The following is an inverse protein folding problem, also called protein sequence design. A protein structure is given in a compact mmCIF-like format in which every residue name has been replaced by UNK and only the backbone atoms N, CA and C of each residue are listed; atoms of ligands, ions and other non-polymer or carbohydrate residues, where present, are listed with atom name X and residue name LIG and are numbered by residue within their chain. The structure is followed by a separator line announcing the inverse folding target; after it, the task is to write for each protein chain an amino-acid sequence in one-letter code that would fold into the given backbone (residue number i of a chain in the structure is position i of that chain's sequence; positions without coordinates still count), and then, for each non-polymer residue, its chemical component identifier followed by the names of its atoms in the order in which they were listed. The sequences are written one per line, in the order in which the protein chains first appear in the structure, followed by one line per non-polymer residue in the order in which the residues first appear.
data_IF_237434278974
#
_entry.id   IF_237434278974
#
_cell.length_a   1.000
_cell.length_b   1.000
_cell.length_c   1.000
_cell.angle_alpha   90.00
_cell.angle_beta   90.00
_cell.angle_gamma   90.00
#
_symmetry.space_group_name_H-M   'P 1'
#
loop_
_entity.id
_entity.type
_entity.pdbx_description
1 polymer ?
#
# COMPACT_ATOMS: atom_id res chain seq x y z
N UNK A 1 -6.52 7.67 -1.96
CA UNK A 1 -6.73 6.06 -1.79
C UNK A 1 -5.49 6.02 -0.63
N UNK A 2 -5.93 4.69 0.23
CA UNK A 2 -5.47 4.22 0.97
C UNK A 2 -3.98 3.34 0.61
N UNK A 3 -3.11 3.44 1.26
CA UNK A 3 -1.63 3.01 0.40
C UNK A 3 -2.07 1.15 0.28
N UNK A 4 -2.76 0.34 1.39
CA UNK A 4 -3.36 -1.15 0.83
C UNK A 4 -4.01 -1.33 -0.72
N UNK A 5 -4.77 -0.04 -0.57
CA UNK A 5 -5.24 -0.50 -2.49
C UNK A 5 -3.77 -0.20 -3.43
N UNK A 6 -3.09 0.36 -3.42
CA UNK A 6 -1.90 0.67 -3.52
C UNK A 6 -0.91 -1.13 -3.84
N UNK A 7 -0.99 -1.51 -2.81
CA UNK A 7 -0.17 -2.68 -2.85
C UNK A 7 -1.30 -4.23 -3.49
N UNK A 8 -2.21 -4.03 -3.36
CA UNK A 8 -3.13 -4.62 -3.82
C UNK A 8 -3.60 -5.25 -4.92
N UNK A 9 -3.76 -3.60 -5.61
CA UNK A 9 -3.49 -3.28 -7.12
C UNK A 9 -2.12 -4.23 -7.76
N UNK A 10 -0.97 -3.87 -7.09
CA UNK A 10 0.54 -4.23 -7.06
C UNK A 10 0.77 -5.89 -7.60
N UNK A 11 0.40 -6.38 -6.22
CA UNK A 11 0.40 -7.85 -6.52
C UNK A 11 -0.70 -8.79 -7.03
N UNK A 12 -1.70 -8.11 -7.57
CA UNK A 12 -2.43 -8.54 -8.70
C UNK A 12 -2.23 -8.65 -9.73
N UNK A 13 -1.55 -7.17 -10.18
CA UNK A 13 -0.46 -7.11 -11.25
C UNK A 13 0.39 -7.86 -11.77
N UNK A 14 1.21 -7.86 -10.72
CA UNK A 14 2.30 -9.07 -10.42
C UNK A 14 1.74 -10.72 -11.15
N UNK A 15 1.22 -11.31 -9.79
CA UNK A 15 -0.25 -12.23 -10.43
C UNK A 15 -0.63 -12.42 -11.47
N UNK A 16 -0.88 -12.16 -11.85
CA UNK A 16 -1.59 -11.87 -13.30
C UNK A 16 -0.96 -12.25 -14.22
N UNK A 17 0.79 -11.27 -14.44
CA UNK A 17 1.99 -11.66 -15.61
C UNK A 17 2.39 -12.66 -14.72
N UNK A 18 2.73 -12.97 -14.14
CA UNK A 18 3.24 -14.25 -13.32
C UNK A 18 2.81 -15.80 -13.87
N UNK A 19 1.36 -15.79 -13.67
CA UNK A 19 0.37 -16.68 -14.54
C UNK A 19 -0.09 -16.81 -15.74
N UNK A 20 0.34 -15.94 -16.33
CA UNK A 20 0.14 -15.51 -17.80
C UNK A 20 0.88 -15.98 -18.24
N UNK A 21 2.38 -15.84 -18.01
CA UNK A 21 3.49 -16.35 -18.32
C UNK A 21 3.80 -17.86 -17.85
N UNK A 22 3.09 -18.31 -17.14
CA UNK A 22 3.42 -19.71 -16.48
C UNK A 22 2.44 -20.75 -17.59
N UNK A 23 1.03 -20.21 -17.45
CA UNK A 23 0.40 -20.60 -18.92
C UNK A 23 1.05 -20.69 -20.10
N UNK A 24 1.82 -19.84 -20.48
CA UNK A 24 2.02 -19.91 -21.88
C UNK A 24 3.02 -21.05 -21.91
N UNK A 25 4.02 -21.33 -20.58
CA UNK A 25 5.44 -21.68 -20.72
C UNK A 25 4.45 -23.66 -20.83
N UNK A 26 3.71 -23.57 -20.19
CA UNK A 26 3.17 -25.32 -19.68
C UNK A 26 2.29 -25.39 -21.03
N UNK A 27 1.71 -24.68 -21.69
CA UNK A 27 1.07 -24.89 -23.34
C UNK A 27 1.95 -24.81 -23.93
N UNK A 28 2.97 -24.54 -24.19
CA UNK A 28 4.39 -24.60 -25.07
C UNK A 28 4.75 -25.89 -24.96
N UNK A 29 4.87 -26.21 -23.62
CA UNK A 29 6.02 -27.54 -23.36
C UNK A 29 4.79 -28.87 -23.76
N UNK A 30 3.51 -28.44 -23.59
CA UNK A 30 2.43 -29.58 -23.68
C UNK A 30 2.19 -29.72 -24.96
N UNK A 31 2.12 -28.63 -25.85
CA UNK A 31 2.43 -29.07 -27.51
C UNK A 31 3.75 -29.55 -28.32
N UNK A 32 4.34 -29.14 -27.44
CA UNK A 32 6.19 -29.80 -27.60
C UNK A 32 5.91 -31.36 -27.72
N UNK A 33 5.64 -31.85 -26.59
CA UNK A 33 5.72 -33.18 -25.72
C UNK A 33 4.59 -33.97 -26.69
N UNK A 34 3.53 -33.70 -26.94
CA UNK A 34 2.87 -34.35 -27.99
C UNK A 34 3.46 -34.71 -29.30
N UNK A 35 3.42 -33.63 -30.02
CA UNK A 35 4.53 -33.69 -31.17
C UNK A 35 5.69 -34.56 -31.18
N UNK A 36 6.47 -34.53 -30.39
CA UNK A 36 7.45 -35.34 -30.30
C UNK A 36 7.34 -36.63 -29.87
N UNK A 37 6.25 -37.18 -28.98
CA UNK A 37 5.56 -38.52 -29.03
C UNK A 37 5.27 -39.20 -30.09
N UNK A 38 4.99 -38.61 -31.15
CA UNK A 38 4.05 -38.71 -32.63
C UNK A 38 5.39 -38.80 -33.42
N UNK A 39 6.06 -38.01 -33.71
CA UNK A 39 7.20 -38.40 -34.11
C UNK A 39 8.28 -39.74 -33.52
N UNK A 40 8.33 -40.02 -32.24
CA UNK A 40 9.12 -40.99 -31.71
C UNK A 40 8.10 -42.73 -32.45
N UNK A 41 6.34 -42.52 -32.12
CA UNK A 41 5.66 -43.56 -32.51
C UNK A 41 5.85 -43.92 -33.98
N UNK A 42 6.23 -43.03 -35.05
CA UNK A 42 5.84 -42.87 -36.19
C UNK A 42 7.54 -43.51 -36.79
N UNK A 43 8.42 -42.93 -35.74
CA UNK A 43 9.53 -43.18 -36.28
C UNK A 43 10.19 -45.13 -36.17
N UNK A 44 9.67 -45.57 -34.44
CA UNK A 44 9.59 -46.88 -34.47
C UNK A 44 8.71 -47.53 -35.29
N UNK A 45 7.28 -47.29 -35.91
CA UNK A 45 6.79 -47.44 -37.08
C UNK A 45 7.67 -47.65 -38.23
N UNK A 46 8.08 -47.18 -38.71
CA UNK A 46 9.53 -46.87 -39.83
C UNK A 46 10.24 -47.81 -39.83
N UNK A 47 10.93 -48.13 -38.64
CA UNK A 47 11.67 -49.27 -38.24
C UNK A 47 10.92 -50.38 -38.50
N UNK A 48 9.58 -50.87 -37.84
CA UNK A 48 9.79 -51.96 -37.82
C UNK A 48 8.86 -52.79 -39.49
N UNK A 49 8.73 -51.30 -40.22
CA UNK A 49 7.87 -51.68 -41.75
C UNK A 49 9.44 -52.19 -42.24
N UNK A 50 10.46 -51.41 -42.10
CA UNK A 50 11.80 -51.57 -42.46
C UNK A 50 12.40 -53.33 -42.24
N UNK A 51 12.28 -53.19 -41.29
CA UNK A 51 12.64 -54.79 -41.02
C UNK A 51 12.06 -56.07 -41.43
N UNK A 52 10.56 -55.54 -41.45
CA UNK A 52 9.63 -56.91 -42.17
C UNK A 52 9.83 -57.26 -43.63
N UNK A 53 10.48 -56.02 -44.28
CA UNK A 53 10.51 -55.70 -45.85
C UNK A 53 11.71 -56.75 -45.70
N UNK A 54 12.84 -56.55 -44.58
CA UNK A 54 14.48 -57.58 -44.95
C UNK A 54 13.90 -59.12 -44.81
N UNK A 55 12.80 -59.34 -44.18
CA UNK A 55 12.30 -60.79 -44.04
C UNK A 55 11.73 -61.55 -44.97
N UNK A 56 11.67 -60.78 -46.28
CA UNK A 56 10.64 -60.84 -47.51
C UNK A 56 9.02 -61.11 -47.70
N UNK A 57 8.66 -60.58 -46.11
CA UNK A 57 7.12 -59.98 -46.41
C UNK A 57 6.48 -59.37 -47.21
N UNK A 58 5.43 -59.77 -48.08
CA UNK A 58 5.17 -58.76 -48.41
C UNK A 58 3.97 -57.85 -47.77
N UNK A 59 4.41 -56.74 -47.36
CA UNK A 59 3.88 -55.42 -46.89
C UNK A 59 2.34 -55.17 -47.58
N UNK A 60 1.88 -55.73 -48.87
CA UNK A 60 0.94 -55.74 -49.86
C UNK A 60 -0.52 -55.54 -48.84
N UNK A 61 -1.00 -56.63 -47.99
CA UNK A 61 -1.75 -56.31 -47.60
C UNK A 61 -2.13 -56.48 -46.08
N UNK A 62 -0.93 -56.13 -45.59
CA UNK A 62 -0.89 -55.29 -43.73
C UNK A 62 -2.04 -54.25 -43.38
N UNK A 63 -2.88 -54.58 -42.73
CA UNK A 63 -3.98 -52.64 -42.29
C UNK A 63 -3.11 -51.89 -41.78
N UNK A 64 -2.04 -51.65 -41.96
CA UNK A 64 -0.95 -50.70 -41.19
C UNK A 64 -0.83 -49.45 -42.53
N UNK A 65 -0.98 -50.32 -43.72
CA UNK A 65 -0.76 -49.90 -45.23
C UNK A 65 -1.59 -48.36 -45.65
N UNK A 66 -2.55 -48.11 -44.66
CA UNK A 66 -3.52 -46.78 -44.48
C UNK A 66 -2.91 -45.91 -44.45
N UNK A 67 -1.55 -46.49 -43.43
CA UNK A 67 -0.97 -44.86 -42.46
C UNK A 67 0.59 -45.02 -43.21
N UNK A 68 0.72 -45.97 -44.30
CA UNK A 68 2.38 -46.35 -44.68
C UNK A 68 2.12 -46.01 -46.29
N UNK A 69 3.13 -45.46 -46.88
CA UNK A 69 3.70 -45.46 -47.90
C UNK A 69 4.89 -45.72 -48.47
N UNK A 70 5.39 -46.62 -49.26
CA UNK A 70 6.57 -47.54 -49.40
C UNK A 70 6.79 -47.30 -50.69
N UNK A 71 7.85 -46.55 -50.99
CA UNK A 71 8.40 -46.36 -52.65
C UNK A 71 10.03 -46.89 -52.61
N UNK A 72 10.42 -47.45 -53.84
CA UNK A 72 11.39 -47.86 -54.08
C UNK A 72 12.44 -46.66 -54.52
N UNK A 73 13.66 -46.10 -54.22
CA UNK A 73 14.37 -45.05 -54.69
C UNK A 73 15.06 -45.55 -55.57
N UNK A 74 15.33 -44.61 -56.87
CA UNK A 74 16.15 -45.17 -57.98
C UNK A 74 17.80 -44.85 -57.39
N UNK A 75 18.26 -46.36 -57.93
CA UNK A 75 19.87 -45.98 -57.56
C UNK A 75 20.72 -44.97 -57.66
N UNK A 76 20.49 -43.69 -58.40
CA UNK A 76 21.09 -42.71 -58.83
C UNK A 76 20.54 -41.68 -57.10
N UNK A 77 19.86 -41.76 -56.44
CA UNK A 77 19.91 -40.95 -55.36
C UNK A 77 20.13 -41.52 -53.59
N UNK A 78 21.59 -42.02 -53.90
CA UNK A 78 21.85 -42.71 -52.86
C UNK A 78 22.94 -41.73 -51.44
N UNK A 79 22.56 -40.77 -52.16
CA UNK A 79 23.12 -39.83 -50.08
C UNK A 79 22.27 -40.25 -49.27
N UNK A 80 22.57 -40.31 -48.41
CA UNK A 80 21.90 -40.37 -47.00
C UNK A 80 20.72 -39.45 -46.51
N UNK A 81 19.43 -39.54 -47.00
CA UNK A 81 18.63 -38.21 -46.72
C UNK A 81 18.44 -38.55 -45.37
N UNK A 82 18.59 -37.42 -44.81
CA UNK A 82 17.86 -37.35 -43.24
C UNK A 82 16.29 -37.40 -43.28
N UNK A 83 15.80 -37.74 -42.09
CA UNK A 83 14.55 -38.01 -42.17
C UNK A 83 13.38 -36.77 -42.34
N UNK A 84 12.60 -36.75 -43.35
CA UNK A 84 11.90 -35.22 -42.96
C UNK A 84 10.86 -35.61 -42.59
N UNK A 85 10.91 -34.46 -41.55
CA UNK A 85 9.58 -34.10 -40.95
C UNK A 85 8.23 -33.23 -41.19
N UNK A 86 7.06 -33.59 -41.72
CA UNK A 86 6.56 -32.23 -42.51
C UNK A 86 5.00 -32.50 -41.11
N UNK A 87 4.49 -31.01 -41.05
CA UNK A 87 3.20 -31.19 -40.14
C UNK A 87 2.26 -30.31 -40.90
N UNK A 88 1.43 -31.02 -41.43
CA UNK A 88 0.15 -29.63 -42.52
C UNK A 88 -1.35 -30.58 -41.70
N UNK A 89 -2.08 -29.80 -42.45
CA UNK A 89 -3.62 -30.25 -41.96
C UNK A 89 -4.06 -30.81 -43.37
N UNK A 90 -4.26 -31.93 -42.54
CA UNK A 90 -5.10 -33.19 -43.70
C UNK A 90 -6.71 -33.57 -43.32
N UNK A 91 -7.41 -33.69 -44.56
CA UNK A 91 -8.81 -33.65 -44.31
C UNK A 91 -9.26 -35.24 -43.86
N UNK A 92 -9.61 -35.73 -42.54
CA UNK A 92 -9.62 -37.06 -42.12
C UNK A 92 -11.22 -37.58 -42.47
N UNK A 93 -11.62 -38.23 -43.86
CA UNK A 93 -12.55 -38.63 -43.76
C UNK A 93 -13.61 -39.20 -42.75
N UNK A 94 -12.76 -39.87 -41.89
CA UNK A 94 -13.13 -40.74 -40.70
C UNK A 94 -13.95 -40.31 -39.72
N UNK A 95 -13.03 -39.43 -39.10
CA UNK A 95 -13.61 -38.07 -38.32
C UNK A 95 -14.26 -36.89 -39.04
N UNK A 96 -14.46 -36.45 -40.24
CA UNK A 96 -15.20 -35.72 -40.94
C UNK A 96 -14.92 -34.50 -40.38
N UNK A 97 -13.14 -33.96 -40.23
CA UNK A 97 -12.47 -32.82 -39.47
C UNK A 97 -11.05 -32.85 -40.24
N UNK A 98 -10.82 -31.22 -39.93
CA UNK A 98 -9.36 -31.46 -40.64
C UNK A 98 -8.66 -31.66 -39.34
N UNK A 99 -7.53 -32.14 -39.62
CA UNK A 99 -6.69 -33.15 -38.37
C UNK A 99 -4.99 -32.50 -38.73
N UNK A 100 -4.42 -32.06 -37.95
CA UNK A 100 -3.10 -31.78 -38.26
C UNK A 100 -2.21 -33.31 -38.18
N UNK A 101 -1.17 -33.68 -38.94
CA UNK A 101 -0.95 -34.67 -39.39
C UNK A 101 0.82 -34.58 -39.22
N UNK A 102 1.48 -35.26 -38.69
CA UNK A 102 2.48 -35.22 -38.67
C UNK A 102 3.27 -36.51 -39.74
N UNK A 103 3.95 -36.22 -40.82
CA UNK A 103 4.41 -36.68 -41.89
C UNK A 103 6.06 -37.25 -41.76
N UNK A 104 6.31 -38.30 -41.35
CA UNK A 104 7.67 -39.01 -41.14
C UNK A 104 8.42 -39.73 -42.44
N UNK A 105 9.04 -39.41 -43.07
CA UNK A 105 10.17 -40.10 -44.63
C UNK A 105 10.76 -40.35 -43.73
N UNK A 106 11.38 -41.53 -43.76
CA UNK A 106 12.87 -42.20 -43.66
C UNK A 106 13.46 -43.13 -45.20
N UNK A 107 14.20 -43.22 -45.34
CA UNK A 107 15.11 -44.04 -45.69
C UNK A 107 16.19 -45.03 -45.43
N UNK A 108 15.63 -46.28 -45.53
CA UNK A 108 16.17 -47.41 -45.11
C UNK A 108 16.62 -47.66 -46.55
N UNK A 109 18.20 -48.27 -45.99
CA UNK A 109 18.66 -50.01 -46.99
C UNK A 109 18.27 -51.14 -46.27
N UNK A 110 17.71 -51.84 -47.40
CA UNK A 110 16.98 -53.02 -46.86
C UNK A 110 17.25 -53.96 -48.59
N UNK A 111 18.50 -54.83 -47.88
CA UNK A 111 18.76 -55.90 -49.31
C UNK A 111 19.21 -54.91 -50.30
N UNK A 112 20.33 -53.93 -49.65
CA UNK A 112 21.15 -53.10 -50.60
C UNK A 112 20.57 -52.05 -51.47
N UNK A 113 18.96 -52.17 -51.45
CA UNK A 113 18.43 -51.12 -51.77
C UNK A 113 17.84 -50.71 -51.54
N UNK A 114 17.35 -48.88 -51.81
CA UNK A 114 17.16 -48.20 -50.82
C UNK A 114 15.74 -47.59 -50.75
N UNK A 115 15.13 -47.82 -49.73
CA UNK A 115 13.68 -47.42 -49.73
C UNK A 115 12.73 -46.14 -49.43
N UNK A 116 11.88 -45.65 -49.33
CA UNK A 116 11.04 -44.13 -48.63
C UNK A 116 10.28 -45.12 -48.27
N UNK A 117 10.43 -45.11 -47.06
CA UNK A 117 8.97 -45.21 -46.38
C UNK A 117 8.60 -44.00 -45.16
N UNK A 118 7.33 -43.50 -45.93
CA UNK A 118 6.78 -42.33 -45.02
C UNK A 118 5.18 -42.74 -44.29
N UNK A 119 5.79 -42.63 -43.36
CA UNK A 119 4.46 -43.01 -42.72
C UNK A 119 3.59 -41.37 -41.66
N UNK A 120 2.50 -41.68 -41.60
CA UNK A 120 1.80 -40.75 -41.22
C UNK A 120 1.14 -40.75 -39.67
N UNK A 121 0.41 -39.94 -39.09
CA UNK A 121 0.02 -39.77 -37.54
C UNK A 121 -1.07 -38.52 -37.69
N UNK A 122 -2.01 -39.04 -37.64
CA UNK A 122 -3.24 -37.68 -36.89
C UNK A 122 -2.26 -37.30 -35.68
N UNK A 123 -1.74 -36.15 -35.69
CA UNK A 123 -1.62 -35.40 -34.14
C UNK A 123 -2.57 -35.25 -33.93
N UNK A 124 -3.33 -35.72 -32.51
CA UNK A 124 -4.46 -35.22 -32.38
C UNK A 124 -3.95 -33.63 -31.79
N UNK A 125 -4.46 -32.96 -32.61
CA UNK A 125 -4.43 -31.28 -32.07
C UNK A 125 -5.30 -30.92 -30.55
N UNK A 126 -4.60 -30.13 -30.00
CA UNK A 126 -5.27 -29.77 -29.05
C UNK A 126 -6.65 -29.24 -28.46
N UNK A 127 -7.32 -29.47 -29.58
CA UNK A 127 -8.86 -28.93 -30.04
C UNK A 127 -9.74 -29.97 -29.42
N UNK A 128 -9.39 -31.33 -29.20
CA UNK A 128 -10.04 -32.41 -29.02
C UNK A 128 -10.45 -32.58 -27.43
N UNK A 129 -11.44 -32.05 -26.82
CA UNK A 129 -12.14 -32.51 -25.62
C UNK A 129 -11.19 -32.41 -24.78
N UNK A 130 -10.25 -33.48 -24.64
CA UNK A 130 -9.02 -32.96 -23.16
C UNK A 130 -8.53 -32.02 -23.01
N UNK A 131 -8.11 -31.09 -23.66
CA UNK A 131 -7.06 -29.97 -23.98
C UNK A 131 -8.29 -28.92 -23.96
N UNK A 132 -9.30 -28.64 -24.16
CA UNK A 132 -10.60 -27.81 -23.43
C UNK A 132 -10.59 -28.32 -22.21
N UNK A 133 -10.37 -29.81 -21.91
CA UNK A 133 -10.58 -29.40 -20.23
C UNK A 133 -9.45 -29.32 -19.77
N UNK A 134 -8.51 -29.37 -19.74
CA UNK A 134 -7.05 -28.91 -18.87
C UNK A 134 -6.97 -27.18 -19.30
N UNK A 135 -7.37 -26.66 -20.27
CA UNK A 135 -7.41 -25.17 -20.10
C UNK A 135 -8.63 -24.62 -19.36
N UNK A 136 -9.69 -25.63 -19.31
CA UNK A 136 -10.38 -25.09 -18.02
C UNK A 136 -10.47 -25.12 -16.93
N UNK A 137 -9.69 -26.43 -16.60
CA UNK A 137 -9.00 -26.57 -15.19
C UNK A 137 -8.35 -25.66 -14.60
N UNK A 138 -6.92 -24.78 -15.98
CA UNK A 138 -6.17 -23.64 -15.59
C UNK A 138 -6.76 -22.53 -15.72
N UNK A 139 -7.74 -22.34 -16.22
CA UNK A 139 -8.53 -20.85 -15.93
C UNK A 139 -9.11 -21.39 -14.84
N UNK A 140 -9.69 -22.47 -14.33
CA UNK A 140 -10.32 -22.00 -12.52
C UNK A 140 -9.27 -22.12 -12.02
N UNK A 141 -8.29 -22.54 -12.34
CA UNK A 141 -6.88 -22.33 -10.95
C UNK A 141 -6.54 -20.84 -10.96
N UNK A 142 -6.34 -19.95 -12.26
CA UNK A 142 -5.90 -18.81 -12.15
C UNK A 142 -7.34 -17.80 -11.37
N UNK A 143 -8.65 -18.15 -12.01
CA UNK A 143 -9.68 -17.36 -11.01
C UNK A 143 -9.06 -17.55 -10.07
N UNK A 144 -9.41 -19.12 -9.28
CA UNK A 144 -9.12 -18.97 -7.53
C UNK A 144 -7.82 -18.56 -7.20
N UNK A 145 -6.56 -18.47 -7.74
CA UNK A 145 -5.33 -17.90 -7.38
C UNK A 145 -5.37 -16.12 -7.29
N UNK A 146 -6.23 -15.85 -7.92
CA UNK A 146 -6.52 -14.22 -8.17
C UNK A 146 -7.27 -13.99 -7.03
N UNK A 147 -8.71 -14.62 -6.73
CA UNK A 147 -9.34 -14.76 -5.71
C UNK A 147 -8.55 -14.52 -4.00
N UNK A 148 -7.93 -15.80 -4.34
CA UNK A 148 -7.03 -16.19 -2.93
C UNK A 148 -6.08 -14.58 -2.68
N UNK A 149 -5.32 -14.58 -3.67
CA UNK A 149 -4.69 -13.31 -3.52
C UNK A 149 -5.02 -12.09 -3.33
N UNK A 150 -6.56 -11.64 -3.58
CA UNK A 150 -7.42 -10.11 -3.20
C UNK A 150 -7.71 -10.59 -1.43
N UNK A 151 -8.41 -12.03 -1.21
CA UNK A 151 -8.70 -12.30 -0.08
C UNK A 151 -7.70 -12.51 0.79
N UNK A 152 -6.76 -12.92 0.84
CA UNK A 152 -5.28 -12.49 1.77
C UNK A 152 -4.97 -11.34 1.66
N UNK A 153 -5.07 -9.92 0.58
CA UNK A 153 -4.55 -9.15 0.64
C UNK A 153 -5.64 -7.89 1.69
N UNK A 154 -6.88 -8.37 1.86
CA UNK A 154 -7.88 -7.71 2.74
C UNK A 154 -7.78 -7.94 3.67
N UNK A 155 -7.22 -9.30 4.13
CA UNK A 155 -7.90 -10.14 5.52
C UNK A 155 -6.46 -9.74 6.20
N UNK A 156 -5.07 -9.76 5.10
CA UNK A 156 -3.26 -9.32 6.07
C UNK A 156 -3.78 -7.37 6.15
N UNK A 157 -4.68 -7.08 5.10
CA UNK A 157 -4.45 -5.59 5.69
C UNK A 157 -5.23 -5.16 7.05
N UNK A 158 -6.71 -5.95 7.07
CA UNK A 158 -7.69 -5.66 8.21
C UNK A 158 -7.12 -6.21 9.71
N UNK A 159 -5.70 -7.17 9.55
CA UNK A 159 -4.89 -8.02 10.52
C UNK A 159 -4.08 -6.74 11.13
N UNK A 160 -3.00 -6.21 10.54
CA UNK A 160 -2.06 -5.61 10.35
C UNK A 160 -2.20 -4.08 10.76
N UNK A 161 -2.93 -3.35 9.25
CA UNK A 161 -2.95 -1.89 9.62
C UNK A 161 -4.23 -1.83 11.10
N UNK A 162 -4.93 -2.38 11.47
CA UNK A 162 -5.89 -2.56 12.63
C UNK A 162 -5.16 -1.65 13.68
N UNK A 163 -4.23 -2.76 14.49
CA UNK A 163 -3.67 -1.70 15.34
C UNK A 163 -2.62 -0.66 15.08
N UNK A 164 -2.14 -0.30 13.45
CA UNK A 164 -1.40 0.91 13.05
C UNK A 164 -2.79 1.99 13.49
N UNK A 165 -3.92 2.18 13.12
CA UNK A 165 -4.65 2.88 12.75
C UNK A 165 -5.04 2.91 14.34
N UNK A 166 -5.23 1.86 15.39
CA UNK A 166 -5.46 2.14 16.79
C UNK A 166 -4.37 3.13 17.50
N UNK A 167 -3.14 3.06 17.39
CA UNK A 167 -1.93 3.69 17.55
C UNK A 167 -1.99 5.27 17.00
N UNK A 168 -2.81 5.46 15.06
CA UNK A 168 -2.61 6.78 14.55
C UNK A 168 -3.27 7.40 15.43
N UNK A 169 -4.77 6.92 15.72
CA UNK A 169 -5.55 7.64 16.49
C UNK A 169 -5.24 8.10 18.11
N UNK A 170 -4.91 7.35 18.73
CA UNK A 170 -4.48 7.37 20.34
C UNK A 170 -3.11 8.64 20.11
N UNK A 171 -2.84 8.59 18.98
CA UNK A 171 -1.25 9.81 18.65
C UNK A 171 -2.05 11.32 18.50
N UNK A 172 -3.11 11.10 17.40
CA UNK A 172 -4.10 12.20 17.17
C UNK A 172 -4.89 12.61 18.28
N UNK A 173 -5.22 11.89 19.28
CA UNK A 173 -6.00 12.84 20.43
C UNK A 173 -5.30 13.30 21.53
N UNK A 174 -3.63 12.75 21.35
CA UNK A 174 -3.14 12.90 22.17
C UNK A 174 -2.79 14.56 22.15
N UNK A 175 -2.96 15.34 23.65
CA UNK A 175 -2.71 16.46 23.68
C UNK A 175 -1.47 16.55 25.05
N UNK A 176 -0.45 17.65 24.74
CA UNK A 176 0.26 18.00 25.61
C UNK A 176 -0.33 18.78 26.70
N UNK A 177 -0.95 19.54 26.72
CA UNK A 177 -1.90 20.37 27.82
C UNK A 177 -2.37 18.75 28.56
N UNK A 178 -2.95 17.84 28.42
CA UNK A 178 -3.99 17.14 29.32
C UNK A 178 -2.52 15.85 30.09
N UNK A 179 -2.67 16.35 31.24
CA UNK A 179 -2.19 15.43 32.30
C UNK A 179 -2.18 13.72 32.26
N UNK A 180 -2.86 12.94 31.01
CA UNK A 180 -3.07 12.07 31.22
C UNK A 180 -2.39 11.61 29.49
N UNK A 181 -1.77 9.92 30.34
CA UNK A 181 -0.62 9.25 29.51
C UNK A 181 -1.63 9.09 28.42
N UNK A 182 -0.89 8.56 26.78
CA UNK A 182 -1.37 7.96 25.86
C UNK A 182 -1.88 7.08 25.97
N UNK A 183 -3.47 6.57 25.93
CA UNK A 183 -3.56 4.85 25.83
C UNK A 183 -3.39 4.07 24.61
N UNK A 184 -2.03 3.47 24.44
CA UNK A 184 -2.09 2.50 23.67
C UNK A 184 -1.99 1.29 23.29
N UNK A 185 -3.19 0.45 23.28
CA UNK A 185 -3.58 -1.22 23.68
C UNK A 185 -2.60 -1.59 22.69
N UNK A 186 -2.41 -2.71 23.51
CA UNK A 186 -0.98 -3.53 23.01
C UNK A 186 -1.68 -4.65 22.21
N UNK A 187 -0.97 -4.64 21.06
CA UNK A 187 -0.31 -5.28 19.87
C UNK A 187 -0.18 -7.08 19.79
N UNK A 188 -0.75 -8.35 19.06
CA UNK A 188 -0.17 -9.31 18.84
C UNK A 188 1.13 -9.12 17.63
N UNK A 189 1.30 -8.16 17.30
CA UNK A 189 2.67 -7.71 16.58
C UNK A 189 3.67 -7.50 17.29
N UNK A 190 4.72 -7.76 17.86
CA UNK A 190 5.75 -7.51 18.71
C UNK A 190 6.60 -5.57 17.98
N UNK A 191 6.83 -5.31 16.98
CA UNK A 191 6.82 -4.29 16.06
C UNK A 191 5.92 -3.54 16.58
N UNK A 192 4.79 -3.71 16.47
CA UNK A 192 3.71 -2.59 17.22
C UNK A 192 4.18 -1.85 18.74
N UNK A 193 4.05 -3.58 19.89
CA UNK A 193 4.62 -2.89 20.61
C UNK A 193 5.47 -2.15 20.82
N UNK A 194 6.58 -2.26 20.24
CA UNK A 194 8.10 -1.79 20.32
C UNK A 194 8.06 0.21 20.10
N UNK A 195 6.85 -0.25 19.06
CA UNK A 195 6.44 1.51 18.64
C UNK A 195 5.53 1.98 19.74
N UNK A 196 4.54 0.88 20.03
CA UNK A 196 3.81 2.02 21.58
C UNK A 196 4.54 2.23 22.31
N UNK A 197 5.38 1.32 23.25
CA UNK A 197 6.14 1.81 24.05
C UNK A 197 7.63 3.00 23.73
N UNK A 198 8.31 3.17 22.76
CA UNK A 198 8.22 4.02 22.38
C UNK A 198 7.78 4.99 22.42
N UNK A 199 6.83 5.41 21.79
CA UNK A 199 5.76 6.63 21.69
C UNK A 199 5.32 6.99 23.13
N UNK A 200 4.96 5.85 24.02
CA UNK A 200 4.94 6.09 25.12
C UNK A 200 5.63 6.58 26.14
N UNK A 201 7.03 6.39 25.88
CA UNK A 201 8.09 7.15 26.78
C UNK A 201 8.30 8.55 26.19
N UNK A 202 7.99 8.62 24.73
CA UNK A 202 8.59 9.86 23.87
C UNK A 202 7.21 11.01 24.60
N UNK A 203 5.99 10.79 24.82
CA UNK A 203 4.84 11.95 25.28
C UNK A 203 5.21 11.95 26.55
N UNK A 204 5.33 10.99 27.59
CA UNK A 204 5.93 10.99 28.98
C UNK A 204 6.90 12.29 29.15
N UNK A 205 7.95 11.80 28.15
CA UNK A 205 9.42 12.95 28.38
C UNK A 205 8.69 14.15 27.81
N UNK A 206 8.00 14.73 26.83
CA UNK A 206 7.60 16.09 26.49
C UNK A 206 6.55 16.42 27.20
N UNK A 207 5.44 15.38 28.10
CA UNK A 207 5.01 16.16 28.64
C UNK A 207 5.56 16.60 30.25
N UNK A 208 6.46 16.05 30.59
CA UNK A 208 7.21 16.30 31.43
C UNK A 208 8.36 17.51 31.44
N UNK A 209 8.63 17.66 30.11
CA UNK A 209 9.45 19.08 29.85
C UNK A 209 8.33 20.11 29.52
N UNK A 210 6.93 19.99 29.18
CA UNK A 210 6.09 20.87 29.17
C UNK A 210 5.74 21.32 30.20
N UNK A 211 5.28 20.39 31.79
CA UNK A 211 5.43 20.98 32.50
C UNK A 211 6.21 21.97 33.31
N UNK A 212 7.32 21.48 33.26
CA UNK A 212 8.67 21.95 33.95
C UNK A 212 9.04 23.29 33.21
N UNK A 213 8.92 23.83 32.05
CA UNK A 213 8.85 24.88 30.84
C UNK A 213 7.68 25.81 31.77
N UNK A 214 6.50 25.49 31.55
CA UNK A 214 5.09 26.01 32.56
C UNK A 214 5.44 26.61 33.88
N UNK A 215 6.05 25.80 34.84
CA UNK A 215 6.07 25.66 35.92
C UNK A 215 6.89 27.18 36.03
N UNK A 216 8.44 26.82 35.33
CA UNK A 216 9.49 27.67 35.13
C UNK A 216 8.75 29.19 34.48
N UNK A 217 7.68 29.40 33.78
CA UNK A 217 7.53 30.76 33.55
C UNK A 217 6.73 31.13 34.37
N UNK A 218 5.94 30.41 35.01
CA UNK A 218 4.94 31.09 35.95
C UNK A 218 5.59 31.78 37.20
N UNK A 219 6.77 30.61 37.87
CA UNK A 219 7.58 31.24 38.97
C UNK A 219 8.20 32.23 38.56
N UNK A 220 9.06 32.66 37.12
CA UNK A 220 10.18 33.19 36.96
C UNK A 220 8.65 34.90 36.61
N UNK A 221 7.74 34.67 36.28
CA UNK A 221 6.60 35.83 36.35
C UNK A 221 6.85 36.56 37.73
N UNK A 222 6.40 35.22 38.64
CA UNK A 222 5.63 35.72 39.81
C UNK A 222 7.65 36.45 40.69
N UNK A 223 8.53 35.69 40.39
CA UNK A 223 9.40 36.31 41.01
C UNK A 223 10.32 37.57 40.67
N UNK A 224 9.73 38.28 38.66
CA UNK A 224 9.98 39.28 38.72
C UNK A 224 8.84 40.58 38.84
N UNK A 225 7.62 39.88 39.06
CA UNK A 225 6.70 41.09 39.88
C UNK A 225 7.25 41.85 41.00
N UNK A 226 7.70 41.32 42.29
CA UNK A 226 8.22 41.48 43.13
C UNK A 226 9.45 42.49 43.07
N UNK A 227 10.31 42.14 42.53
CA UNK A 227 11.69 43.43 42.85
C UNK A 227 11.54 44.52 41.61
N UNK A 228 10.27 44.21 40.63
CA UNK A 228 9.39 45.71 39.97
C UNK A 228 8.81 46.12 40.58
N UNK A 229 8.01 45.51 41.60
CA UNK A 229 6.94 46.44 42.47
C UNK A 229 8.01 47.54 43.46
N UNK A 230 8.49 46.58 43.99
CA UNK A 230 10.01 47.30 44.75
C UNK A 230 10.82 48.76 44.05
N UNK A 231 11.12 48.18 43.14
CA UNK A 231 11.71 49.61 42.47
C UNK A 231 10.75 50.20 42.00
N UNK A 232 10.01 50.14 41.53
CA UNK A 232 8.69 50.99 41.56
C UNK A 232 8.49 51.95 42.44
N UNK A 233 8.18 51.25 43.73
CA UNK A 233 7.51 52.54 44.90
C UNK A 233 8.93 53.03 45.31
N UNK A 234 10.18 52.75 45.20
CA UNK A 234 11.49 53.72 46.09
C UNK A 234 11.23 54.75 44.62
N UNK A 235 11.46 54.07 43.21
CA UNK A 235 11.33 55.32 42.32
C UNK A 235 10.05 56.35 43.05
N UNK A 236 8.84 56.03 43.23
CA UNK A 236 7.94 56.42 43.15
C UNK A 236 7.95 57.65 44.42
N UNK A 237 8.53 56.84 45.45
CA UNK A 237 9.09 57.71 46.89
C UNK A 237 10.11 58.64 46.24
N UNK A 238 11.02 58.51 45.69
CA UNK A 238 11.82 59.11 45.07
C UNK A 238 11.68 60.55 44.33
N UNK A 239 10.66 60.14 43.68
CA UNK A 239 10.23 61.64 42.74
C UNK A 239 9.19 62.96 43.35
N UNK A 240 8.89 62.02 44.63
CA UNK A 240 8.14 62.95 45.70
C UNK A 240 8.98 64.01 46.88
N UNK A 241 10.66 63.44 46.43
CA UNK A 241 11.68 64.32 47.50
C UNK A 241 12.62 65.57 46.71
N UNK A 242 12.39 66.76 47.26
CA UNK A 242 12.62 67.60 46.72
C UNK A 242 13.92 67.77 45.77
N UNK A 243 13.62 67.44 44.53
CA UNK A 243 15.05 67.10 43.57
C UNK A 243 14.70 68.25 42.40
N UNK A 244 16.43 68.30 41.47
CA UNK A 244 16.74 69.48 40.79
C UNK A 244 16.14 68.65 39.48
N UNK A 245 15.97 69.27 38.35
CA UNK A 245 15.02 68.92 36.75
C UNK A 245 15.94 68.18 36.41
N UNK A 246 17.55 67.81 36.50
CA UNK A 246 17.71 66.60 35.88
C UNK A 246 17.53 65.56 36.35
N UNK A 247 17.44 65.46 38.17
CA UNK A 247 17.39 64.58 38.34
C UNK A 247 15.82 63.57 38.73
N UNK A 248 15.09 64.62 38.36
CA UNK A 248 13.66 64.19 38.32
C UNK A 248 13.00 63.41 36.58
N UNK A 249 13.95 64.70 35.70
CA UNK A 249 13.55 63.88 34.69
C UNK A 249 14.47 62.25 34.49
N UNK A 250 15.48 62.08 35.15
CA UNK A 250 15.76 60.91 35.33
C UNK A 250 15.47 59.89 35.86
N UNK A 251 14.55 59.71 36.86
CA UNK A 251 14.09 59.08 37.49
C UNK A 251 12.39 58.81 36.92
N UNK A 252 11.51 60.01 36.16
CA UNK A 252 10.50 59.68 35.17
C UNK A 252 11.02 59.17 34.27
N UNK A 253 12.26 58.79 33.15
CA UNK A 253 12.80 58.07 32.42
C UNK A 253 12.61 56.59 32.82
N UNK A 254 13.76 56.58 34.06
CA UNK A 254 13.78 54.82 35.05
C UNK A 254 11.85 54.50 35.21
N UNK A 255 11.08 55.23 35.44
CA UNK A 255 9.74 54.98 35.59
C UNK A 255 9.29 54.40 34.51
N UNK A 256 9.61 54.80 32.84
CA UNK A 256 8.77 54.40 32.11
C UNK A 256 8.88 53.47 31.50
N UNK A 257 10.64 53.01 31.83
CA UNK A 257 11.23 51.78 31.33
C UNK A 257 11.02 50.69 32.40
N UNK A 258 10.79 51.14 33.61
CA UNK A 258 9.85 49.98 34.45
C UNK A 258 8.62 49.24 33.97
N UNK A 259 7.59 50.51 34.01
CA UNK A 259 6.46 50.49 33.52
C UNK A 259 5.99 49.08 32.54
N UNK A 260 7.08 49.64 31.26
CA UNK A 260 7.34 49.20 30.13
C UNK A 260 7.84 47.60 30.57
N UNK A 261 8.89 47.13 31.20
CA UNK A 261 9.29 46.09 31.82
C UNK A 261 7.79 45.17 32.77
N UNK A 262 6.95 46.07 33.39
CA UNK A 262 6.29 44.95 34.59
C UNK A 262 4.83 44.76 32.56
N UNK A 263 4.91 45.73 32.11
CA UNK A 263 3.80 45.38 31.03
C UNK A 263 4.23 43.98 30.04
N UNK A 264 5.64 43.83 29.53
CA UNK A 264 6.33 43.00 29.21
C UNK A 264 6.21 41.44 29.92
N UNK A 265 6.04 41.88 31.21
CA UNK A 265 6.27 40.77 32.45
C UNK A 265 4.88 40.00 32.52
N UNK A 266 3.93 40.25 32.46
CA UNK A 266 2.06 40.12 32.29
C UNK A 266 1.92 39.86 31.31
N UNK A 267 2.71 40.65 30.34
CA UNK A 267 2.15 39.62 28.66
C UNK A 267 2.44 38.13 28.78
N UNK A 268 3.76 37.79 29.08
CA UNK A 268 4.25 36.60 28.84
C UNK A 268 3.71 35.73 29.62
N UNK A 269 3.65 36.09 30.83
CA UNK A 269 2.64 35.30 32.09
C UNK A 269 1.12 34.93 31.31
N UNK A 270 0.56 36.51 30.68
CA UNK A 270 -0.32 35.91 29.85
C UNK A 270 -0.71 34.91 28.90
N UNK A 271 0.18 35.30 28.26
CA UNK A 271 0.36 34.17 26.77
C UNK A 271 1.00 32.82 27.75
N UNK A 272 1.42 32.64 28.86
CA UNK A 272 1.95 30.91 29.43
C UNK A 272 0.43 30.61 30.00
N UNK A 273 -0.31 31.51 30.62
CA UNK A 273 -2.10 30.57 30.96
C UNK A 273 -2.89 30.99 29.48
N UNK A 274 -2.20 31.31 28.32
CA UNK A 274 -3.59 31.49 27.19
C UNK A 274 -3.15 30.06 26.33
N UNK A 275 -2.06 29.24 26.84
CA UNK A 275 -1.59 28.23 25.95
C UNK A 275 -2.50 26.91 26.58
N UNK A 276 -3.05 27.04 27.38
CA UNK A 276 -4.36 26.67 28.02
C UNK A 276 -5.33 26.54 27.62
N UNK A 277 -5.68 27.49 27.27
CA UNK A 277 -7.22 27.57 26.03
C UNK A 277 -7.00 26.86 25.14
N UNK A 278 -7.37 25.19 25.19
CA UNK A 278 -7.99 24.67 24.01
C UNK A 278 -9.52 24.65 23.56
N UNK A 279 -9.75 25.36 22.53
CA UNK A 279 -11.09 25.45 22.47
C UNK A 279 -11.41 23.57 22.03
N UNK A 280 -12.58 23.61 22.45
CA UNK A 280 -12.99 22.18 22.64
C UNK A 280 -13.27 22.37 20.78
N UNK A 281 -12.32 21.44 19.85
CA UNK A 281 -13.63 21.62 18.66
C UNK A 281 -14.76 21.54 18.88
N UNK A 282 -16.11 21.96 17.99
CA UNK A 282 -17.50 21.74 18.15
C UNK A 282 -17.91 22.32 19.53
N UNK A 283 -17.30 22.77 20.41
CA UNK A 283 -18.56 23.31 21.96
C UNK A 283 -19.29 24.60 21.32
N UNK A 284 -20.36 24.94 20.95
CA UNK A 284 -21.27 25.85 20.79
C UNK A 284 -21.12 26.73 22.09
N UNK A 285 -20.68 27.86 22.31
CA UNK A 285 -20.25 28.88 23.54
C UNK A 285 -21.66 29.37 23.06
N UNK A 286 -22.71 30.14 24.28
CA UNK A 286 -23.66 31.07 24.55
C UNK A 286 -22.87 32.13 24.93
N UNK A 287 -23.08 32.92 23.42
CA UNK A 287 -22.46 34.53 23.56
C UNK A 287 -23.21 34.93 24.38
N UNK A 288 -24.60 35.52 24.27
CA UNK A 288 -25.35 35.63 24.94
C UNK A 288 -24.72 35.94 26.67
N UNK A 289 -24.97 34.57 26.70
CA UNK A 289 -24.39 34.48 28.28
C UNK A 289 -23.08 35.04 28.58
N UNK A 290 -22.08 34.83 28.08
CA UNK A 290 -20.72 35.62 27.88
C UNK A 290 -20.92 36.89 27.82
N UNK A 291 -21.34 37.65 26.85
CA UNK A 291 -21.22 38.96 26.78
C UNK A 291 -21.90 39.17 28.19
N UNK A 292 -22.84 38.81 28.59
CA UNK A 292 -23.77 39.66 30.00
C UNK A 292 -23.25 39.64 31.18
N UNK A 293 -22.56 38.65 31.34
CA UNK A 293 -21.38 38.19 32.43
C UNK A 293 -20.48 38.89 32.47
N UNK A 294 -19.98 39.41 31.05
CA UNK A 294 -18.51 40.20 30.98
C UNK A 294 -18.82 41.85 31.30
N UNK A 295 -20.23 42.30 31.17
CA UNK A 295 -20.70 43.51 31.08
C UNK A 295 -21.36 43.66 32.50
N UNK A 296 -21.31 42.43 33.12
CA UNK A 296 -21.41 42.63 34.81
C UNK A 296 -20.52 42.54 35.73
N UNK A 297 -19.32 42.28 35.32
CA UNK A 297 -17.93 41.91 35.73
C UNK A 297 -17.51 43.45 35.74
N UNK A 298 -17.69 44.45 34.56
CA UNK A 298 -17.32 45.51 34.46
C UNK A 298 -18.25 46.77 34.62
N UNK A 299 -19.30 46.55 35.23
CA UNK A 299 -20.12 47.72 35.17
C UNK A 299 -19.96 48.90 36.53
N UNK A 300 -19.06 48.02 37.61
CA UNK A 300 -19.02 49.04 38.20
C UNK A 300 -17.66 50.14 37.79
N UNK A 301 -16.58 49.70 37.07
CA UNK A 301 -15.57 50.20 36.07
C UNK A 301 -16.49 51.07 34.76
N UNK A 302 -17.48 51.30 34.23
CA UNK A 302 -17.84 51.95 33.49
C UNK A 302 -18.98 52.81 34.24
N UNK A 303 -19.87 52.74 35.32
CA UNK A 303 -20.18 53.67 36.29
C UNK A 303 -19.03 54.81 37.02
N UNK A 304 -18.03 54.35 37.13
CA UNK A 304 -16.84 54.88 38.10
C UNK A 304 -16.11 56.12 36.70
N UNK A 305 -16.38 55.64 35.12
CA UNK A 305 -15.97 56.28 34.25
C UNK A 305 -17.05 57.19 33.65
N UNK A 306 -18.40 57.17 34.06
CA UNK A 306 -19.26 57.31 33.85
C UNK A 306 -19.77 57.08 32.40
N UNK A 307 -19.32 55.66 31.97
CA UNK A 307 -19.41 55.51 30.70
C UNK A 307 -21.05 54.46 30.52
N UNK A 308 -21.79 54.39 29.66
CA UNK A 308 -22.79 54.05 29.24
C UNK A 308 -22.89 52.87 28.31
N UNK A 309 -23.07 51.65 28.87
CA UNK A 309 -22.77 50.55 27.59
C UNK A 309 -24.42 49.93 27.34
N UNK A 310 -24.47 49.82 26.09
CA UNK A 310 -25.87 49.52 25.57
C UNK A 310 -25.59 47.47 24.53
N UNK A 311 -26.63 46.87 24.70
CA UNK A 311 -26.38 45.42 24.17
C UNK A 311 -27.31 45.15 23.06
N UNK A 312 -26.94 44.87 21.89
CA UNK A 312 -27.27 44.39 20.65
C UNK A 312 -27.09 42.94 20.53
N UNK A 313 -27.66 42.30 21.68
CA UNK A 313 -27.71 40.91 20.85
C UNK A 313 -28.45 40.09 20.97
N UNK A 314 -29.42 38.97 20.01
CA UNK A 314 -30.51 38.04 19.95
C UNK A 314 -30.39 36.95 21.55
N UNK A 315 -30.83 36.84 22.08
CA UNK A 315 -31.21 35.76 23.21
C UNK A 315 -30.44 34.38 22.09
N UNK A 316 -29.17 33.70 23.32
CA UNK A 316 -28.99 32.70 23.13
C UNK A 316 -28.01 32.52 21.90
N UNK A 317 -27.44 33.56 21.42
CA UNK A 317 -26.38 33.40 20.44
C UNK A 317 -25.45 32.13 20.48
N UNK A 318 -25.22 31.24 19.57
CA UNK A 318 -24.11 30.16 19.73
C UNK A 318 -23.55 30.47 18.50
N UNK A 319 -22.21 30.42 19.29
CA UNK A 319 -20.94 30.45 18.28
C UNK A 319 -19.81 29.44 18.49
N UNK A 320 -19.09 28.93 17.33
CA UNK A 320 -17.82 27.96 17.37
C UNK A 320 -16.91 29.14 17.95
N UNK A 321 -16.14 28.66 18.82
CA UNK A 321 -15.19 29.37 19.43
C UNK A 321 -14.24 28.46 19.13
N UNK A 322 -13.00 28.88 17.73
CA UNK A 322 -12.12 28.50 17.37
C UNK A 322 -11.03 29.30 17.98
#
# INVERSE_FOLDING_TARGET
MKLNYRYTIAYAVITFFVLSVGFAIVYAALSRSVTQATIGKLTHLNEVVAAQLRTGRNYAGHPARTNVQIGLLAAADTLAKEPIVREHNEWDATLQAEVATVRLTTYPRVGGQPYRITSRAAVVEPSDVYLTGLVLVFAWTFVFLLALVVILSELLSWRILRPFNATLRGIQQFQLSQQQPIDLRPSRTAEFNELNEFLVRMTARAQSDYQGLKEFSENASHELQTPIASIKAKIELLMDSDLAEPQLRTLAAMHDELERLAKINHSLTLLAKLEHYESAPDALTDLSQLVASTEMAFADLAEMKGLRTTQHLAPSVRVPLD
#
